data_IF_440027260053
#
_entry.id   IF_440027260053
#
_cell.length_a   1.000
_cell.length_b   1.000
_cell.length_c   1.000
_cell.angle_alpha   90.00
_cell.angle_beta   90.00
_cell.angle_gamma   90.00
#
_symmetry.space_group_name_H-M   'P 1'
#
loop_
_entity.id
_entity.type
_entity.pdbx_description
1 polymer ?
#
# COMPACT_ATOMS: atom_id res chain seq x y z
N UNK A 1 -24.79 11.46 5.63
CA UNK A 1 -23.93 12.46 6.91
C UNK A 1 -23.56 11.62 7.59
N UNK A 2 -23.65 9.99 7.76
CA UNK A 2 -23.56 9.92 9.37
C UNK A 2 -21.93 9.44 9.05
N UNK A 3 -21.48 9.13 7.62
CA UNK A 3 -19.24 8.90 7.70
C UNK A 3 -18.91 10.15 7.96
N UNK A 4 -19.12 11.40 7.76
CA UNK A 4 -18.54 12.47 8.30
C UNK A 4 -18.49 12.58 9.63
N UNK A 5 -19.81 12.34 10.22
CA UNK A 5 -19.96 12.18 11.74
C UNK A 5 -19.04 11.40 12.32
N UNK A 6 -19.19 9.99 12.04
CA UNK A 6 -18.35 8.85 12.64
C UNK A 6 -16.36 9.55 12.13
N UNK A 7 -15.99 10.25 11.46
CA UNK A 7 -14.97 10.41 11.17
C UNK A 7 -14.23 11.46 11.78
N UNK A 8 -15.14 12.57 12.02
CA UNK A 8 -15.14 13.69 13.02
C UNK A 8 -14.81 12.95 14.41
N UNK A 9 -15.54 11.85 15.10
CA UNK A 9 -15.89 11.88 16.17
C UNK A 9 -14.35 10.48 16.26
N UNK A 10 -13.96 9.83 15.41
CA UNK A 10 -12.96 8.72 15.86
C UNK A 10 -11.80 8.80 15.23
N UNK A 11 -11.45 9.98 14.53
CA UNK A 11 -10.04 10.53 13.71
C UNK A 11 -9.73 12.13 14.62
N UNK A 12 -9.34 12.01 15.24
CA UNK A 12 -8.66 13.59 16.12
C UNK A 12 -8.03 14.32 14.63
N UNK A 13 -7.41 13.87 13.83
CA UNK A 13 -6.83 14.91 12.82
C UNK A 13 -6.82 14.39 11.73
N UNK A 14 -7.80 14.87 10.47
CA UNK A 14 -7.71 15.12 9.60
C UNK A 14 -6.82 15.50 8.71
N UNK A 15 -5.94 14.59 7.91
CA UNK A 15 -5.06 15.11 6.42
C UNK A 15 -6.08 16.02 5.45
N UNK A 16 -5.75 17.67 5.54
CA UNK A 16 -5.91 17.78 3.92
C UNK A 16 -5.20 16.87 3.03
N UNK A 17 -5.97 16.51 2.07
CA UNK A 17 -5.69 15.55 0.73
C UNK A 17 -6.14 16.42 -0.42
N UNK A 18 -4.97 16.84 -1.24
CA UNK A 18 -5.49 17.31 -2.84
C UNK A 18 -6.20 16.26 -3.65
N UNK A 19 -7.26 16.72 -3.72
CA UNK A 19 -7.85 15.72 -5.09
C UNK A 19 -7.15 14.99 -6.27
N UNK A 20 -7.24 14.02 -6.47
CA UNK A 20 -6.18 13.34 -7.80
C UNK A 20 -5.07 13.12 -7.67
N UNK A 21 -4.23 12.87 -5.98
CA UNK A 21 -3.01 12.95 -5.52
C UNK A 21 -2.91 11.96 -4.87
N UNK A 22 -2.83 10.48 -5.91
CA UNK A 22 -2.67 8.93 -5.60
C UNK A 22 -0.86 8.92 -5.15
N UNK A 23 -0.30 9.65 -6.25
CA UNK A 23 0.93 9.87 -5.59
C UNK A 23 1.65 10.49 -4.41
N UNK A 24 0.78 11.45 -3.79
CA UNK A 24 0.61 11.49 -2.50
C UNK A 24 0.28 10.26 -1.48
N UNK A 25 0.21 9.20 -1.79
CA UNK A 25 -0.56 8.43 -0.59
C UNK A 25 0.52 7.06 -0.67
N UNK A 26 0.61 7.10 0.64
CA UNK A 26 1.81 5.88 0.84
C UNK A 26 1.56 4.64 1.11
N UNK A 27 0.09 4.45 0.96
CA UNK A 27 -0.66 2.98 0.85
C UNK A 27 -0.58 2.86 -1.10
N UNK A 28 -0.63 3.79 -1.93
CA UNK A 28 -0.46 3.01 -2.95
C UNK A 28 0.73 2.18 -3.22
N UNK A 29 1.84 3.28 -3.16
CA UNK A 29 3.16 2.86 -3.27
C UNK A 29 3.50 1.65 -2.64
N UNK A 30 2.98 0.90 -1.05
CA UNK A 30 3.09 0.15 -0.23
C UNK A 30 2.31 -1.37 -1.40
N UNK A 31 0.78 -0.82 -2.00
CA UNK A 31 0.66 -1.64 -2.83
C UNK A 31 1.23 -2.43 -3.84
N UNK A 32 1.90 -1.52 -4.51
CA UNK A 32 2.27 -1.43 -5.84
C UNK A 32 3.96 -2.44 -5.16
N UNK A 33 4.66 -2.40 -4.24
CA UNK A 33 5.48 -3.46 -3.71
C UNK A 33 4.89 -4.59 -3.45
N UNK A 34 3.88 -4.40 -2.40
CA UNK A 34 3.40 -6.04 -2.33
C UNK A 34 2.95 -6.80 -3.45
N UNK A 35 2.44 -5.96 -4.70
CA UNK A 35 2.04 -6.56 -6.09
C UNK A 35 3.30 -7.20 -6.49
N UNK A 36 4.09 -6.82 -6.48
CA UNK A 36 5.45 -7.09 -7.34
C UNK A 36 6.33 -8.37 -6.71
N UNK A 37 6.24 -7.68 -5.67
CA UNK A 37 6.40 -9.44 -4.53
C UNK A 37 5.46 -10.46 -4.61
N UNK A 38 4.33 -10.28 -4.59
CA UNK A 38 3.29 -11.50 -4.81
C UNK A 38 3.80 -12.27 -6.42
N UNK A 39 3.56 -11.20 -7.43
CA UNK A 39 3.67 -11.48 -8.62
C UNK A 39 4.88 -12.17 -9.27
N UNK A 40 6.22 -11.85 -8.43
CA UNK A 40 7.77 -12.71 -8.54
C UNK A 40 6.89 -14.05 -7.85
N UNK A 41 6.27 -14.38 -7.56
CA UNK A 41 6.32 -15.72 -6.26
C UNK A 41 5.24 -16.44 -7.05
N UNK A 42 4.69 -15.87 -7.39
CA UNK A 42 3.40 -16.70 -8.38
C UNK A 42 3.71 -17.01 -9.23
N UNK A 43 4.83 -16.39 -10.26
CA UNK A 43 5.39 -16.35 -11.11
C UNK A 43 6.03 -17.88 -11.63
N UNK A 44 6.95 -18.13 -10.11
CA UNK A 44 7.73 -19.16 -9.73
C UNK A 44 7.41 -20.54 -9.73
N UNK A 45 6.23 -20.35 -9.32
CA UNK A 45 5.48 -21.29 -8.65
C UNK A 45 4.57 -22.09 -10.36
N UNK A 46 3.77 -20.68 -10.67
CA UNK A 46 3.44 -21.48 -12.17
C UNK A 46 4.44 -21.73 -13.66
N UNK A 47 5.80 -21.61 -13.43
CA UNK A 47 6.47 -21.79 -14.18
C UNK A 47 7.07 -23.40 -13.97
N UNK A 48 6.60 -23.47 -12.22
CA UNK A 48 6.95 -25.30 -12.03
C UNK A 48 6.02 -26.00 -12.22
N UNK A 49 4.54 -25.45 -11.43
CA UNK A 49 3.19 -26.14 -11.06
C UNK A 49 1.92 -25.76 -12.22
N UNK A 50 2.59 -25.17 -12.96
CA UNK A 50 1.36 -24.79 -13.95
C UNK A 50 0.37 -23.68 -13.51
N UNK A 51 0.23 -23.78 -12.69
CA UNK A 51 -1.02 -23.43 -11.76
C UNK A 51 -0.98 -23.12 -10.40
N UNK A 52 -1.94 -21.93 -9.45
CA UNK A 52 -1.27 -22.05 -8.14
C UNK A 52 -3.69 -21.99 -7.93
N UNK A 53 -2.97 -22.99 -6.74
CA UNK A 53 -4.65 -23.02 -5.63
C UNK A 53 -4.91 -21.32 -5.09
N UNK A 54 -6.26 -21.00 -4.70
CA UNK A 54 -6.64 -19.75 -4.35
C UNK A 54 -6.19 -19.92 -2.90
N UNK A 55 -5.99 -20.92 -2.09
CA UNK A 55 -5.68 -20.47 -0.85
C UNK A 55 -3.92 -20.66 -0.58
N UNK A 56 -3.23 -21.18 -1.77
CA UNK A 56 -2.13 -20.84 -1.79
C UNK A 56 -1.39 -19.45 -1.79
N UNK A 57 -2.12 -18.82 -2.73
CA UNK A 57 -2.23 -17.41 -3.55
C UNK A 57 -2.67 -16.69 -2.40
N UNK A 58 -3.97 -16.93 -1.57
CA UNK A 58 -4.16 -15.97 -0.51
C UNK A 58 -2.85 -16.36 0.77
N UNK A 59 -2.49 -17.14 0.65
CA UNK A 59 -1.31 -17.14 1.77
C UNK A 59 -0.02 -16.62 1.68
N UNK A 60 0.27 -16.55 0.37
CA UNK A 60 1.36 -15.85 -0.24
C UNK A 60 1.42 -14.30 0.00
N UNK A 61 -0.03 -14.01 -0.73
CA UNK A 61 -0.06 -12.30 -0.04
C UNK A 61 -0.04 -11.70 1.48
N UNK A 62 -1.02 -12.74 2.35
CA UNK A 62 -0.81 -12.84 4.25
C UNK A 62 0.84 -12.70 4.07
N UNK A 63 1.90 -13.70 3.56
CA UNK A 63 3.15 -13.33 3.88
C UNK A 63 3.61 -12.00 3.34
N UNK A 64 3.31 -11.76 2.45
CA UNK A 64 3.82 -10.55 2.05
C UNK A 64 3.84 -8.87 2.55
N UNK A 65 2.29 -8.94 3.18
CA UNK A 65 1.53 -8.42 4.20
C UNK A 65 2.66 -8.18 5.20
N UNK A 66 2.64 -9.55 5.90
CA UNK A 66 2.97 -9.55 7.54
C UNK A 66 5.00 -9.39 7.40
N UNK A 67 5.64 -9.19 5.67
CA UNK A 67 6.97 -9.13 5.62
C UNK A 67 7.66 -7.79 5.52
N UNK A 68 5.82 -7.06 5.40
CA UNK A 68 6.24 -5.55 5.49
C UNK A 68 6.98 -5.12 7.01
N UNK A 69 8.11 -3.98 6.47
CA UNK A 69 9.08 -3.64 7.79
C UNK A 69 8.20 -2.40 7.93
N UNK A 70 8.62 -2.04 9.51
CA UNK A 70 8.29 -0.47 9.98
C UNK A 70 9.66 0.46 8.66
N UNK A 71 10.21 0.04 8.63
CA UNK A 71 11.44 0.89 7.88
C UNK A 71 11.26 1.15 6.52
N UNK A 72 10.34 0.24 5.54
CA UNK A 72 9.64 0.31 4.69
C UNK A 72 8.44 1.36 4.67
N UNK A 73 7.72 1.45 5.56
CA UNK A 73 6.71 2.25 5.77
C UNK A 73 7.30 3.86 6.05
N UNK A 74 8.40 4.03 6.60
CA UNK A 74 8.34 5.32 6.96
C UNK A 74 9.30 5.81 5.68
N UNK A 75 10.30 5.14 5.05
CA UNK A 75 10.52 5.34 3.36
C UNK A 75 9.40 6.10 2.76
N UNK A 76 8.41 5.37 2.72
CA UNK A 76 7.21 5.72 2.01
C UNK A 76 6.95 6.96 2.57
N UNK A 77 6.52 7.31 3.51
CA UNK A 77 6.13 8.37 4.20
C UNK A 77 6.80 9.44 4.26
N UNK A 78 7.99 9.48 4.42
CA UNK A 78 9.31 10.47 4.13
C UNK A 78 9.42 10.74 2.67
N UNK A 79 9.48 10.20 2.00
CA UNK A 79 9.01 10.16 0.70
C UNK A 79 8.09 11.15 -0.14
N UNK A 80 7.31 11.36 0.65
CA UNK A 80 5.33 11.73 0.52
C UNK A 80 6.44 13.33 0.39
N UNK A 81 7.04 13.67 1.58
CA UNK A 81 7.66 15.21 2.34
C UNK A 81 8.39 15.71 1.17
N UNK A 82 9.32 14.84 0.21
CA UNK A 82 9.92 15.85 -0.95
C UNK A 82 8.84 16.43 -1.96
N UNK A 83 7.70 15.37 -2.31
CA UNK A 83 6.48 15.79 -2.98
C UNK A 83 5.72 16.80 -3.20
N UNK A 84 5.70 17.10 -1.53
CA UNK A 84 4.81 18.31 -0.89
C UNK A 84 5.40 19.84 -1.10
N UNK A 85 6.65 19.55 -1.43
CA UNK A 85 8.05 21.05 -1.63
C UNK A 85 7.91 21.44 -2.77
N UNK A 86 8.00 20.01 -3.17
CA UNK A 86 8.12 20.58 -5.30
C UNK A 86 6.40 20.79 -5.75
N UNK A 87 5.62 20.66 -5.12
CA UNK A 87 4.48 21.00 -5.40
C UNK A 87 3.49 22.39 -5.07
N UNK A 88 4.76 22.79 -4.24
CA UNK A 88 4.77 24.52 -4.00
C UNK A 88 5.23 25.27 -4.63
N UNK A 89 5.75 25.12 -5.46
CA UNK A 89 6.68 25.80 -6.31
C UNK A 89 5.77 26.11 -7.56
#
# INVERSE_FOLDING_TARGET
>A
MEMKAFIHRQVPKLLEWPSYSPDLNPIENLWAIIKKRVEKRVNKIVQKEKSISISHWHGLIRKEWKDITVDLCLNLVKGMSSHVNESNE
#
